data_IF_754579040056
#
_entry.id   IF_754579040056
#
_cell.length_a   1.000
_cell.length_b   1.000
_cell.length_c   1.000
_cell.angle_alpha   90.00
_cell.angle_beta   90.00
_cell.angle_gamma   90.00
#
_symmetry.space_group_name_H-M   'P 1'
#
loop_
_entity.id
_entity.type
_entity.pdbx_description
1 polymer ?
#
# COMPACT_ATOMS: atom_id res chain seq x y z
N UNK A 1 9.54 -7.47 -35.71
CA UNK A 1 10.43 -7.88 -34.60
C UNK A 1 9.99 -6.39 -33.53
N UNK A 2 10.46 -5.48 -34.09
CA UNK A 2 10.91 -4.09 -33.38
C UNK A 2 9.61 -3.22 -32.40
N UNK A 3 8.05 -3.50 -33.37
CA UNK A 3 6.94 -3.14 -32.96
C UNK A 3 6.59 -4.07 -31.47
N UNK A 4 6.57 -5.53 -31.44
CA UNK A 4 6.81 -5.93 -30.37
C UNK A 4 6.84 -5.48 -29.16
N UNK A 5 8.46 -5.59 -29.35
CA UNK A 5 8.95 -4.65 -28.22
C UNK A 5 9.03 -2.89 -27.41
N UNK A 6 7.93 -2.27 -28.15
CA UNK A 6 7.16 -1.37 -27.74
C UNK A 6 6.18 -1.29 -27.00
N UNK A 7 5.42 -2.53 -27.65
CA UNK A 7 3.86 -2.81 -27.61
C UNK A 7 4.45 -3.40 -25.80
N UNK A 8 5.57 -3.79 -25.43
CA UNK A 8 5.58 -4.66 -24.23
C UNK A 8 6.10 -3.80 -23.22
N UNK A 9 6.71 -2.95 -23.64
CA UNK A 9 7.12 -1.42 -22.80
C UNK A 9 6.22 -0.25 -22.75
N UNK A 10 5.40 -0.28 -23.01
CA UNK A 10 3.94 0.82 -23.11
C UNK A 10 3.13 0.00 -21.77
N UNK A 11 2.96 -1.54 -22.24
CA UNK A 11 1.67 -2.21 -21.52
C UNK A 11 2.44 -1.98 -19.85
N UNK A 12 4.15 -2.17 -19.60
CA UNK A 12 4.40 -1.89 -18.27
C UNK A 12 4.36 -0.66 -17.56
N UNK A 13 4.25 0.41 -18.35
CA UNK A 13 3.77 2.12 -18.00
C UNK A 13 2.69 1.78 -17.22
N UNK A 14 1.74 1.32 -17.88
CA UNK A 14 0.59 1.88 -17.18
C UNK A 14 -0.10 1.00 -15.76
N UNK A 15 0.90 0.27 -15.52
CA UNK A 15 1.12 -0.15 -13.78
C UNK A 15 1.78 1.02 -12.60
N UNK A 16 2.06 1.95 -13.59
CA UNK A 16 3.41 2.84 -12.54
C UNK A 16 2.59 3.49 -11.45
N UNK A 17 1.14 3.63 -11.69
CA UNK A 17 0.52 4.98 -10.94
C UNK A 17 -0.28 4.52 -9.76
N UNK A 18 0.31 2.96 -8.99
CA UNK A 18 -0.25 2.79 -8.11
C UNK A 18 0.03 3.55 -6.55
N UNK A 19 -0.58 3.34 -5.79
CA UNK A 19 -0.17 3.49 -4.38
C UNK A 19 0.10 2.20 -3.53
N UNK A 20 1.38 2.31 -2.65
CA UNK A 20 1.80 1.17 -1.94
C UNK A 20 2.38 1.60 -0.86
N UNK A 21 2.58 0.56 0.25
CA UNK A 21 3.07 0.74 1.81
C UNK A 21 4.52 0.70 1.28
N UNK A 22 5.22 1.85 1.67
CA UNK A 22 6.47 1.78 1.41
C UNK A 22 7.53 1.75 3.50
N UNK A 23 6.93 2.29 4.76
CA UNK A 23 6.80 2.05 5.78
C UNK A 23 5.77 1.35 6.07
N UNK A 24 5.61 0.56 6.96
CA UNK A 24 6.93 -0.18 7.46
C UNK A 24 7.94 -1.24 5.68
N UNK A 25 9.30 -1.15 5.88
CA UNK A 25 9.65 -1.77 4.85
C UNK A 25 9.73 -3.18 5.00
N UNK A 26 9.42 -4.02 3.95
CA UNK A 26 9.84 -5.58 3.74
C UNK A 26 10.38 -6.05 4.84
N UNK A 27 10.18 -6.87 5.93
CA UNK A 27 11.07 -8.10 6.92
C UNK A 27 11.40 -6.49 8.00
N UNK A 28 10.54 -5.57 8.38
CA UNK A 28 11.07 -4.78 9.50
C UNK A 28 10.37 -5.43 10.93
N UNK A 29 11.05 -5.41 11.30
CA UNK A 29 10.68 -5.61 13.05
C UNK A 29 10.04 -4.56 13.95
N UNK A 30 8.83 -5.03 14.43
CA UNK A 30 8.11 -4.23 15.16
C UNK A 30 7.50 -5.09 16.08
N UNK A 31 7.06 -4.43 17.02
CA UNK A 31 6.47 -4.62 18.87
C UNK A 31 5.54 -4.62 18.52
N UNK A 32 4.95 -5.97 19.73
CA UNK A 32 3.27 -5.48 20.02
C UNK A 32 3.16 -4.53 21.42
N UNK A 33 1.89 -3.58 20.49
CA UNK A 33 1.72 -2.80 21.40
C UNK A 33 2.78 -1.31 21.18
N UNK A 34 3.12 -1.08 20.49
CA UNK A 34 3.85 0.22 19.92
C UNK A 34 3.40 0.81 18.75
N UNK A 35 3.19 2.02 18.50
CA UNK A 35 3.13 2.72 17.74
C UNK A 35 4.14 2.52 16.27
N UNK A 36 3.47 2.77 15.40
CA UNK A 36 4.01 2.71 13.97
C UNK A 36 3.65 3.81 13.17
N UNK A 37 4.54 4.03 12.23
CA UNK A 37 3.59 5.02 11.06
C UNK A 37 3.93 4.03 9.95
N UNK A 38 2.82 4.38 9.14
CA UNK A 38 2.61 3.43 7.96
C UNK A 38 2.22 4.52 6.96
N UNK A 39 3.52 4.72 6.27
CA UNK A 39 3.64 5.49 4.90
C UNK A 39 3.27 4.98 3.58
N UNK A 40 1.66 5.60 2.77
CA UNK A 40 1.89 5.22 1.77
C UNK A 40 2.22 6.29 0.44
N UNK A 41 3.33 5.38 0.16
CA UNK A 41 3.57 6.38 -1.25
C UNK A 41 2.60 6.08 -2.69
N UNK A 42 2.45 7.25 -3.45
CA UNK A 42 1.74 7.36 -4.50
C UNK A 42 3.02 7.60 -5.88
N UNK A 43 3.00 6.79 -7.29
CA UNK A 43 4.04 6.91 -7.69
C UNK A 43 3.14 8.18 -8.74
N UNK A 44 4.00 9.54 -9.31
CA UNK A 44 3.80 10.45 -9.93
C UNK A 44 2.96 9.61 -11.63
N UNK A 45 1.80 10.41 -11.79
CA UNK A 45 1.10 10.19 -12.35
C UNK A 45 1.21 10.89 -14.11
N UNK A 46 1.51 10.26 -15.46
CA UNK A 46 1.90 10.82 -16.30
C UNK A 46 0.47 11.61 -17.28
N UNK A 47 -0.50 10.94 -16.79
CA UNK A 47 -2.08 11.84 -16.76
C UNK A 47 -3.02 11.61 -15.76
N UNK A 48 -3.90 12.69 -15.91
CA UNK A 48 -4.89 13.11 -14.96
C UNK A 48 -5.18 12.07 -13.78
N UNK A 49 -4.92 11.94 -12.58
CA UNK A 49 -4.81 10.63 -11.58
C UNK A 49 -5.94 11.43 -10.45
N UNK A 50 -6.85 11.14 -9.88
CA UNK A 50 -7.88 11.60 -8.90
C UNK A 50 -8.04 10.02 -8.09
N UNK A 51 -6.94 11.04 -6.74
CA UNK A 51 -6.88 10.18 -5.43
C UNK A 51 -8.55 9.64 -5.14
N UNK A 52 -9.14 8.61 -4.91
CA UNK A 52 -10.53 8.53 -4.37
C UNK A 52 -10.60 8.19 -2.86
N UNK A 53 -10.12 7.01 -2.21
CA UNK A 53 -10.00 6.34 -1.26
C UNK A 53 -8.81 5.18 -0.90
N UNK A 54 -7.99 5.22 0.36
CA UNK A 54 -7.71 4.23 0.48
C UNK A 54 -7.80 3.29 1.98
N UNK A 55 -8.27 1.65 2.21
CA UNK A 55 -8.43 1.31 3.12
C UNK A 55 -6.91 0.38 3.11
N UNK A 56 -6.89 0.78 4.56
CA UNK A 56 -5.22 0.48 5.29
C UNK A 56 -6.04 -0.44 6.55
N UNK A 57 -4.83 -1.67 6.19
CA UNK A 57 -5.53 -2.84 7.40
C UNK A 57 -4.01 -3.66 7.93
N UNK A 58 -4.31 -4.36 8.93
CA UNK A 58 -3.47 -5.31 9.84
C UNK A 58 -3.65 -6.22 10.54
N UNK A 59 -2.94 -7.41 9.31
CA UNK A 59 -3.76 -8.37 10.73
C UNK A 59 -1.60 -9.70 10.79
N UNK A 60 -2.14 -10.32 12.05
CA UNK A 60 -1.04 -10.95 11.84
C UNK A 60 -1.69 -12.39 10.83
N UNK A 61 -0.49 -12.85 10.60
CA UNK A 61 -0.58 -13.79 9.56
C UNK A 61 -0.77 -15.54 10.53
N UNK A 62 -1.86 -16.56 10.19
CA UNK A 62 -1.78 -17.78 10.61
C UNK A 62 -0.81 -18.49 10.39
N UNK A 63 -0.03 -19.20 11.70
CA UNK A 63 0.88 -19.69 11.96
C UNK A 63 2.31 -18.93 11.69
N UNK A 64 2.17 -17.61 11.88
CA UNK A 64 3.26 -16.71 11.69
C UNK A 64 3.89 -17.11 9.86
N UNK A 65 2.99 -17.54 9.05
CA UNK A 65 3.80 -17.37 7.89
C UNK A 65 2.10 -16.52 6.67
N UNK A 66 3.01 -15.47 5.86
CA UNK A 66 2.17 -14.44 5.16
C UNK A 66 2.15 -15.08 3.59
N UNK A 67 2.91 -16.15 3.32
CA UNK A 67 3.07 -16.34 2.07
C UNK A 67 1.91 -17.50 1.21
N UNK A 68 0.90 -17.11 1.82
CA UNK A 68 -0.44 -17.63 1.41
C UNK A 68 -1.42 -16.27 1.26
N UNK A 69 -0.90 -15.55 2.09
CA UNK A 69 -1.87 -14.27 2.37
C UNK A 69 -1.89 -13.08 0.92
N UNK A 70 -3.30 -12.75 0.50
CA UNK A 70 -3.49 -12.17 -0.90
C UNK A 70 -4.40 -11.31 -0.64
N UNK A 71 -4.35 -9.57 -0.42
CA UNK A 71 -5.13 -9.20 0.16
C UNK A 71 -6.28 -8.75 -0.69
N UNK A 72 -6.63 -9.35 -2.03
CA UNK A 72 -7.45 -8.89 -3.01
C UNK A 72 -9.17 -10.14 -2.57
N UNK A 73 -8.23 -11.49 -2.27
CA UNK A 73 -9.23 -12.24 -1.48
C UNK A 73 -9.38 -12.19 -0.49
N UNK A 74 -8.43 -12.15 0.58
CA UNK A 74 -8.73 -12.60 2.11
C UNK A 74 -8.80 -10.70 2.54
N UNK A 75 -8.83 -9.63 2.33
CA UNK A 75 -9.33 -8.44 2.42
C UNK A 75 -7.94 -8.11 3.30
N UNK A 76 -8.15 -6.52 4.13
CA UNK A 76 -7.38 -6.00 4.51
C UNK A 76 -6.53 -6.95 5.79
N UNK A 77 -7.51 -7.48 6.76
CA UNK A 77 -6.95 -8.00 7.87
C UNK A 77 -8.37 -7.24 9.04
N UNK A 78 -8.24 -7.41 9.99
CA UNK A 78 -9.47 -7.08 10.59
C UNK A 78 -9.52 -5.50 11.86
N UNK A 79 -7.54 -5.91 11.86
CA UNK A 79 -7.22 -4.33 12.08
C UNK A 79 -7.25 -2.79 11.77
N UNK A 80 -8.49 -2.32 11.19
CA UNK A 80 -8.45 -0.97 10.38
C UNK A 80 -7.01 0.06 11.08
N UNK A 81 -6.17 0.40 10.11
CA UNK A 81 -5.58 1.35 10.07
C UNK A 81 -5.82 2.67 9.71
N UNK A 82 -6.76 2.57 8.42
CA UNK A 82 -7.19 3.56 7.98
C UNK A 82 -8.28 3.14 6.82
N UNK A 83 -9.34 4.11 7.04
CA UNK A 83 -10.68 3.94 5.65
C UNK A 83 -10.84 5.46 5.99
N UNK A 84 -10.54 5.72 4.63
CA UNK A 84 -10.94 7.46 4.22
C UNK A 84 -10.94 7.62 2.92
N UNK A 85 -11.08 8.75 2.98
CA UNK A 85 -10.08 9.82 1.15
C UNK A 85 -8.65 9.71 1.75
N UNK A 86 -8.20 9.36 0.19
CA UNK A 86 -6.50 9.12 0.14
C UNK A 86 -6.21 10.43 -0.38
N UNK A 87 -5.37 10.94 0.40
CA UNK A 87 -4.59 12.65 -0.40
C UNK A 87 -3.42 13.12 0.00
N UNK A 88 -2.69 11.90 -0.74
CA UNK A 88 -1.13 12.12 -0.51
C UNK A 88 -0.67 13.44 -1.23
N UNK A 89 0.78 14.21 -0.65
CA UNK A 89 0.89 15.70 -0.53
C UNK A 89 2.23 15.44 -1.07
N UNK A 90 3.23 16.41 -1.84
CA UNK A 90 4.38 16.51 -1.91
C UNK A 90 4.76 17.56 -0.08
N UNK A 91 5.61 16.98 0.32
CA UNK A 91 6.49 17.64 2.00
C UNK A 91 7.94 18.40 1.17
N UNK A 92 7.65 19.52 1.04
CA UNK A 92 8.98 20.49 0.09
C UNK A 92 10.22 20.15 1.17
N UNK A 93 9.87 19.62 2.34
CA UNK A 93 11.31 19.67 2.89
C UNK A 93 11.48 18.03 3.28
N UNK A 94 10.82 17.12 2.54
CA UNK A 94 11.27 15.79 2.20
C UNK A 94 10.66 15.71 0.53
N UNK A 95 11.42 16.24 -0.15
CA UNK A 95 10.89 16.12 -1.98
C UNK A 95 11.17 14.74 -2.17
N UNK A 96 12.30 13.91 -1.58
CA UNK A 96 12.95 12.51 -2.31
C UNK A 96 11.62 11.50 -1.44
N UNK A 97 10.50 11.73 -0.63
CA UNK A 97 9.06 10.60 -0.64
C UNK A 97 8.32 11.08 -1.87
N UNK A 98 8.10 12.01 -2.76
CA UNK A 98 6.88 12.23 -3.81
C UNK A 98 6.14 12.51 -3.21
N UNK A 99 4.64 11.92 -4.12
CA UNK A 99 3.78 12.03 -3.07
C UNK A 99 3.33 11.11 -1.95
N UNK A 100 3.00 11.32 -1.02
CA UNK A 100 3.08 10.29 0.30
C UNK A 100 1.94 10.87 1.39
N UNK A 101 1.71 9.79 2.13
CA UNK A 101 0.52 10.11 3.57
C UNK A 101 0.86 8.83 4.29
N UNK A 102 1.27 9.87 5.71
CA UNK A 102 1.69 8.72 6.77
C UNK A 102 0.09 9.02 7.65
N UNK A 103 0.09 7.30 8.12
CA UNK A 103 -1.11 7.09 8.83
C UNK A 103 -0.35 6.09 10.12
N UNK A 104 -0.92 6.81 11.30
CA UNK A 104 -0.81 6.16 12.66
C UNK A 104 -1.44 4.69 13.22
N UNK A 105 -0.37 4.08 13.19
CA UNK A 105 -1.36 2.95 14.27
C UNK A 105 -0.77 2.27 15.17
N UNK A 106 -1.66 1.63 16.36
CA UNK A 106 -0.99 1.15 16.93
C UNK A 106 -1.17 -0.44 16.94
N UNK A 107 0.39 -0.81 16.89
CA UNK A 107 0.38 -2.68 16.81
C UNK A 107 -0.54 -2.97 18.01
N UNK A 108 -1.95 -4.00 17.82
CA UNK A 108 -2.76 -4.56 19.04
C UNK A 108 -1.25 -5.21 20.20
N UNK A 109 -1.31 -5.07 21.63
CA UNK A 109 -0.69 -6.02 22.38
C UNK A 109 -1.07 -7.17 22.43
N UNK A 110 -1.67 -7.80 22.06
CA UNK A 110 -2.01 -9.50 21.95
C UNK A 110 -2.12 -10.02 20.66
N UNK A 111 -1.48 -9.11 19.18
CA UNK A 111 -0.57 -9.67 18.45
C UNK A 111 0.31 -11.30 18.80
N UNK A 112 -0.42 -12.22 17.56
CA UNK A 112 0.48 -13.18 17.90
C UNK A 112 2.53 -12.58 17.42
N UNK A 113 2.98 -13.34 17.66
CA UNK A 113 4.08 -13.47 17.20
C UNK A 113 4.65 -14.11 15.63
N UNK A 114 5.24 -13.78 15.85
CA UNK A 114 5.80 -13.83 13.63
C UNK A 114 5.54 -12.43 12.72
N UNK A 115 5.06 -13.38 11.55
CA UNK A 115 4.82 -12.56 10.71
C UNK A 115 3.39 -12.19 10.46
N UNK A 116 3.95 -10.75 10.46
CA UNK A 116 2.34 -9.72 9.92
C UNK A 116 2.06 -9.31 9.19
N UNK A 117 1.50 -8.74 8.46
CA UNK A 117 0.90 -8.45 6.85
C UNK A 117 -0.04 -6.58 7.41
N UNK A 118 0.52 -5.40 6.64
CA UNK A 118 0.16 -4.32 6.02
C UNK A 118 -0.37 -4.56 5.02
N UNK A 119 -1.95 -4.15 4.69
CA UNK A 119 -2.34 -4.53 3.12
C UNK A 119 -3.43 -3.29 2.76
N UNK A 120 -3.26 -2.70 1.99
CA UNK A 120 -3.66 -1.84 1.16
C UNK A 120 -4.92 -1.81 -0.09
N UNK A 121 -5.74 -1.48 0.12
CA UNK A 121 -6.78 -1.12 -1.28
C UNK A 121 -6.58 -0.02 -1.56
N UNK A 122 -7.00 0.22 -2.62
CA UNK A 122 -6.45 1.49 -3.11
C UNK A 122 -7.77 1.70 -4.28
N UNK A 123 -8.28 2.87 -4.02
CA UNK A 123 -9.33 2.86 -5.40
C UNK A 123 -8.70 4.77 -5.79
N UNK A 124 -8.68 4.84 -6.98
CA UNK A 124 -8.68 5.82 -7.97
C UNK A 124 -8.89 6.39 -9.03
N UNK A 125 -9.07 7.66 -9.53
CA UNK A 125 -9.87 7.79 -11.23
C UNK A 125 -8.85 8.02 -12.17
N UNK A 126 -8.13 6.92 -12.89
CA UNK A 126 -7.47 7.79 -13.68
C UNK A 126 -7.93 8.03 -15.44
N UNK A 127 -7.09 8.78 -15.88
CA UNK A 127 -7.71 9.62 -17.27
C UNK A 127 -8.70 10.61 -17.17
N UNK A 128 -8.96 11.26 -18.77
CA UNK A 128 -9.60 11.87 -19.05
C UNK A 128 -11.17 11.89 -18.80
N UNK A 129 -11.59 10.06 -18.82
CA UNK A 129 -12.64 10.06 -18.45
C UNK A 129 -13.05 9.46 -17.06
N UNK A 130 -12.08 9.36 -16.48
CA UNK A 130 -12.26 9.06 -14.70
C UNK A 130 -12.09 7.45 -14.50
N UNK A 131 -11.68 6.86 -15.16
CA UNK A 131 -11.83 5.34 -15.32
C UNK A 131 -11.40 5.36 -14.22
N UNK A 132 -12.48 3.87 -13.42
CA UNK A 132 -12.08 3.65 -11.87
C UNK A 132 -11.56 3.05 -11.94
N UNK A 133 -9.89 2.54 -10.75
CA UNK A 133 -8.90 1.75 -11.25
C UNK A 133 -8.75 1.30 -9.36
N UNK A 134 -9.16 -0.15 -9.31
CA UNK A 134 -8.94 -0.58 -7.66
C UNK A 134 -7.65 -1.67 -7.65
N UNK A 135 -6.60 -1.27 -6.64
CA UNK A 135 -5.46 -1.97 -6.72
C UNK A 135 -5.49 -2.46 -4.81
N UNK A 136 -4.51 -3.65 -5.18
CA UNK A 136 -3.83 -3.92 -3.42
C UNK A 136 -2.53 -4.10 -3.76
N UNK A 137 -1.95 -3.54 -2.62
CA UNK A 137 -0.76 -4.20 -2.36
C UNK A 137 -0.54 -4.32 -0.95
N UNK A 138 0.71 -5.31 -0.71
CA UNK A 138 0.80 -5.39 0.96
C UNK A 138 2.48 -5.49 1.22
N UNK A 139 2.53 -5.19 2.06
CA UNK A 139 4.23 -5.38 3.01
C UNK A 139 3.83 -6.85 4.12
N UNK A 140 5.05 -7.87 4.17
CA UNK A 140 5.35 -8.50 5.10
C UNK A 140 6.41 -7.63 6.18
N UNK A 141 5.98 -8.16 7.67
CA UNK A 141 6.70 -7.24 8.96
C UNK A 141 6.64 -8.62 9.81
N UNK A 142 7.58 -8.66 10.49
CA UNK A 142 7.75 -9.38 11.44
C UNK A 142 7.48 -8.70 13.05
N UNK A 143 6.34 -9.38 13.86
CA UNK A 143 5.81 -8.36 15.19
C UNK A 143 6.45 -9.70 16.21
N UNK A 144 6.88 -9.10 17.12
CA UNK A 144 8.21 -9.67 18.59
C UNK A 144 7.29 -9.06 19.60
#
# INVERSE_FOLDING_TARGET
MKSLLVLASLALSALAQQATIVSPAAGSVLFAGNTVTVEVQQTEAATDDMQVAALIGFRACPDGDCSTFNPATDGVGPNIVFAGAFTPAHDPNQPQKGLFQDFTFQIPAGSAIGDSVFSLGHLQAVGANNVPVFNTSMVVVTVL
#
